data_IF_750298993383
#
_entry.id   IF_750298993383
#
_cell.length_a   1.000
_cell.length_b   1.000
_cell.length_c   1.000
_cell.angle_alpha   90.00
_cell.angle_beta   90.00
_cell.angle_gamma   90.00
#
_symmetry.space_group_name_H-M   'P 1'
#
loop_
_entity.id
_entity.type
_entity.pdbx_description
1 polymer ?
#
# COMPACT_ATOMS: atom_id res chain seq x y z
N UNK A 1 5.19 -9.43 10.96
CA UNK A 1 3.89 -10.44 11.54
C UNK A 1 1.87 -10.25 11.56
N UNK A 2 2.40 -8.62 10.57
CA UNK A 2 1.16 -8.27 10.85
C UNK A 2 0.07 -9.17 9.79
N UNK A 3 0.02 -10.06 9.38
CA UNK A 3 0.24 -10.53 8.05
C UNK A 3 -0.47 -12.37 8.97
N UNK A 4 -0.04 -12.52 9.37
CA UNK A 4 0.00 -13.61 10.19
C UNK A 4 -1.23 -13.63 11.20
N UNK A 5 -1.20 -12.65 11.87
CA UNK A 5 -2.09 -12.51 12.79
C UNK A 5 -4.03 -12.28 12.37
N UNK A 6 -3.89 -11.99 11.38
CA UNK A 6 -5.17 -11.20 10.72
C UNK A 6 -5.89 -12.70 9.88
N UNK A 7 -5.73 -13.93 10.04
CA UNK A 7 -6.42 -15.02 9.95
C UNK A 7 -6.64 -15.00 8.29
N UNK A 8 -5.20 -14.55 7.25
CA UNK A 8 -5.82 -14.01 6.22
C UNK A 8 -6.31 -13.18 5.62
N UNK A 9 -7.12 -12.57 6.70
CA UNK A 9 -8.19 -11.29 5.90
C UNK A 9 -7.91 -10.50 4.70
N UNK A 10 -6.51 -10.14 4.72
CA UNK A 10 -6.20 -8.90 4.50
C UNK A 10 -5.23 -8.06 5.88
N UNK A 11 -4.88 -7.11 5.18
CA UNK A 11 -4.44 -5.97 6.20
C UNK A 11 -4.62 -4.63 5.88
N UNK A 12 -4.64 -3.48 6.81
CA UNK A 12 -4.86 -2.19 6.84
C UNK A 12 -3.53 -1.81 6.26
N UNK A 13 -4.00 -0.83 5.27
CA UNK A 13 -3.06 0.13 5.02
C UNK A 13 -2.30 1.12 5.20
N UNK A 14 -2.78 1.73 6.59
CA UNK A 14 -2.29 2.26 7.59
C UNK A 14 -1.06 1.42 8.46
N UNK A 15 -1.24 0.39 8.58
CA UNK A 15 -1.12 -0.72 9.35
C UNK A 15 0.31 -1.27 8.79
N UNK A 16 0.15 -1.44 7.47
CA UNK A 16 1.26 -1.93 6.24
C UNK A 16 2.62 -0.71 6.00
N UNK A 17 2.08 0.52 6.14
CA UNK A 17 2.80 1.94 6.04
C UNK A 17 3.34 1.67 7.66
N UNK A 18 2.92 1.96 8.77
CA UNK A 18 3.66 1.96 9.67
C UNK A 18 4.58 1.05 10.28
N UNK A 19 4.21 -0.31 9.54
CA UNK A 19 5.38 -1.57 9.77
C UNK A 19 6.66 -1.65 9.21
N UNK A 20 6.02 -0.53 8.29
CA UNK A 20 7.10 -0.67 7.54
C UNK A 20 8.60 0.92 7.84
N UNK A 21 7.81 1.73 8.78
CA UNK A 21 8.42 2.81 9.23
C UNK A 21 8.93 2.60 10.18
N UNK A 22 8.72 1.14 10.83
CA UNK A 22 9.36 0.82 12.43
C UNK A 22 11.25 0.57 12.23
N UNK A 23 11.54 -0.23 11.61
CA UNK A 23 13.00 0.12 11.05
C UNK A 23 13.41 1.54 11.00
N UNK A 24 13.15 2.17 10.62
CA UNK A 24 13.16 3.52 11.11
C UNK A 24 12.87 5.07 12.01
N UNK A 25 12.92 3.69 13.09
CA UNK A 25 12.36 4.40 14.47
C UNK A 25 12.89 5.91 14.55
N UNK A 26 14.24 5.91 14.63
CA UNK A 26 14.58 6.76 14.88
C UNK A 26 14.46 8.40 14.31
N UNK A 27 13.80 8.08 12.92
CA UNK A 27 13.63 9.12 11.58
C UNK A 27 11.99 8.92 11.90
N UNK A 28 10.92 8.64 12.42
CA UNK A 28 9.47 8.98 12.54
C UNK A 28 9.21 10.05 12.10
N UNK A 29 9.66 11.22 12.72
CA UNK A 29 9.51 12.55 12.50
C UNK A 29 9.88 13.17 10.85
N UNK A 30 9.95 12.37 10.44
CA UNK A 30 10.52 12.60 8.98
C UNK A 30 9.65 11.77 8.07
N UNK A 31 8.48 11.38 8.54
CA UNK A 31 7.49 10.84 7.48
C UNK A 31 5.77 11.23 7.86
N UNK A 32 5.41 11.60 6.96
CA UNK A 32 4.05 11.69 7.08
C UNK A 32 3.25 10.65 6.64
N UNK A 33 2.19 10.11 7.18
CA UNK A 33 1.37 8.92 6.83
C UNK A 33 0.19 9.99 6.39
N UNK A 34 -0.89 9.79 5.76
CA UNK A 34 -2.21 10.12 5.69
C UNK A 34 -2.92 9.59 4.51
N UNK A 35 -3.90 9.22 4.89
CA UNK A 35 -5.05 8.44 4.23
C UNK A 35 -6.64 7.50 4.54
N UNK A 36 -7.50 7.60 4.13
CA UNK A 36 -8.46 6.71 5.34
C UNK A 36 -8.07 5.37 5.64
N UNK A 37 -9.05 4.54 6.47
CA UNK A 37 -8.62 3.15 6.58
C UNK A 37 -9.34 2.47 5.30
N UNK A 38 -7.94 1.59 5.04
CA UNK A 38 -8.70 0.54 3.83
C UNK A 38 -7.81 -0.42 3.78
N UNK A 39 -8.69 -1.80 3.85
CA UNK A 39 -8.08 -3.61 3.95
C UNK A 39 -7.80 -3.33 2.91
N UNK A 40 -6.59 -3.87 2.54
CA UNK A 40 -6.02 -4.85 1.53
C UNK A 40 -5.63 -6.31 1.06
N UNK A 41 -6.74 -6.96 0.38
CA UNK A 41 -6.23 -8.33 0.21
C UNK A 41 -4.55 -8.92 0.66
N UNK A 42 -4.69 -10.07 1.50
CA UNK A 42 -3.20 -10.76 1.55
C UNK A 42 -2.17 -10.28 0.32
N UNK A 43 -2.28 -11.24 -0.85
CA UNK A 43 -1.60 -10.94 -2.03
C UNK A 43 -1.12 -9.42 -2.38
N UNK A 44 -2.17 -8.76 -1.96
CA UNK A 44 -1.86 -6.81 -2.44
C UNK A 44 -1.13 -6.44 -1.26
N UNK A 45 -1.38 -6.50 0.20
CA UNK A 45 -0.89 -6.25 1.14
C UNK A 45 0.32 -6.54 1.36
N UNK A 46 0.89 -8.16 0.74
CA UNK A 46 2.75 -8.12 0.86
C UNK A 46 3.22 -7.73 -0.34
N UNK A 47 2.49 -7.26 -2.00
CA UNK A 47 3.25 -6.69 -2.82
C UNK A 47 3.52 -4.92 -2.65
N UNK A 48 2.34 -4.61 -2.21
CA UNK A 48 2.88 -3.21 -1.48
C UNK A 48 3.83 -3.56 -0.03
N UNK A 49 4.01 -4.22 1.14
CA UNK A 49 4.56 -3.77 1.53
C UNK A 49 6.15 -3.99 0.95
N UNK A 50 6.43 -4.75 0.42
CA UNK A 50 7.55 -4.97 -0.16
C UNK A 50 8.00 -3.90 -1.09
N UNK A 51 7.61 -3.44 -1.86
CA UNK A 51 7.81 -2.03 -2.85
C UNK A 51 7.70 -0.81 -1.91
N UNK A 52 7.15 -0.77 -0.76
CA UNK A 52 7.14 0.48 0.04
C UNK A 52 8.63 -0.02 1.05
N UNK A 53 9.01 -1.00 0.99
CA UNK A 53 10.43 -1.34 1.48
C UNK A 53 11.48 -1.26 1.02
N UNK A 54 11.45 -1.65 -0.36
CA UNK A 54 12.42 -1.04 -1.21
C UNK A 54 12.61 0.96 -1.57
N UNK A 55 11.83 0.97 -1.61
CA UNK A 55 11.41 2.65 -1.71
C UNK A 55 12.39 3.65 -0.24
N UNK A 56 11.53 2.82 0.72
CA UNK A 56 12.48 3.29 2.13
C UNK A 56 13.94 3.23 2.07
N UNK A 57 14.46 1.68 1.36
CA UNK A 57 15.26 1.63 1.59
C UNK A 57 16.30 2.00 0.51
N UNK A 58 15.49 2.80 -0.93
CA UNK A 58 16.07 3.81 -1.40
C UNK A 58 16.70 4.88 -0.56
N UNK A 59 15.28 5.26 -0.20
CA UNK A 59 15.56 7.00 0.38
C UNK A 59 16.68 6.74 1.27
N UNK A 60 16.88 5.74 1.99
CA UNK A 60 17.77 5.85 3.05
C UNK A 60 19.18 5.61 2.27
N UNK A 61 19.34 5.13 1.19
CA UNK A 61 20.63 4.85 0.53
C UNK A 61 21.18 6.31 -0.28
N UNK A 62 20.03 6.55 -0.96
CA UNK A 62 20.18 7.28 -2.08
C UNK A 62 19.49 8.88 -1.85
N UNK A 63 18.42 8.91 -1.32
CA UNK A 63 16.92 9.72 -1.71
C UNK A 63 17.07 10.28 -0.28
N UNK A 64 16.18 10.73 -0.03
CA UNK A 64 15.11 12.03 1.10
C UNK A 64 15.75 11.58 2.43
N UNK A 65 16.03 10.36 3.28
CA UNK A 65 16.10 9.81 3.88
C UNK A 65 18.05 9.70 4.49
N UNK A 66 18.48 9.97 3.34
CA UNK A 66 19.96 10.19 3.33
C UNK A 66 20.55 11.12 3.64
N UNK A 67 19.96 12.14 3.94
CA UNK A 67 20.50 13.65 4.43
C UNK A 67 19.16 14.05 5.72
N UNK A 68 19.58 14.82 6.66
CA UNK A 68 19.05 14.83 7.84
C UNK A 68 17.91 16.13 8.06
N UNK A 69 17.72 16.47 6.42
CA UNK A 69 16.40 17.58 6.56
C UNK A 69 15.43 16.63 5.60
N UNK A 70 15.61 15.63 4.95
CA UNK A 70 14.94 15.16 3.72
C UNK A 70 13.77 14.14 4.70
N UNK A 71 12.39 14.42 3.73
CA UNK A 71 10.99 14.15 4.39
C UNK A 71 10.49 13.36 3.25
N UNK A 72 9.57 11.94 3.81
CA UNK A 72 8.67 11.30 3.34
C UNK A 72 7.62 11.85 3.48
N UNK A 73 6.49 12.17 2.68
CA UNK A 73 4.99 11.93 2.54
C UNK A 73 4.77 10.94 1.90
N UNK A 74 3.54 10.14 2.56
CA UNK A 74 2.86 8.96 1.91
C UNK A 74 1.42 9.04 2.47
N UNK A 75 0.81 9.33 0.98
CA UNK A 75 -0.49 9.68 1.05
C UNK A 75 -1.41 9.09 0.52
N UNK A 76 -2.31 8.42 0.48
CA UNK A 76 -3.95 7.82 -0.04
C UNK A 76 -4.40 8.00 -0.02
N UNK A 77 -5.54 7.76 -0.80
CA UNK A 77 -7.27 8.63 -1.16
C UNK A 77 -8.13 7.50 -2.08
N UNK A 78 -9.16 7.50 -1.81
CA UNK A 78 -10.35 6.97 -2.30
C UNK A 78 -11.28 7.95 -3.19
N UNK A 79 -11.25 7.66 -4.59
CA UNK A 79 -12.11 8.42 -5.55
C UNK A 79 -12.55 7.24 -5.41
N UNK A 80 -14.34 8.74 -5.95
CA UNK A 80 -15.41 7.48 -6.55
C UNK A 80 -16.51 6.74 -5.09
N UNK A 81 -17.58 6.14 -5.68
CA UNK A 81 -18.57 5.55 -4.86
C UNK A 81 -18.85 4.07 -5.44
N UNK A 82 -18.97 3.42 -4.34
CA UNK A 82 -19.33 2.02 -5.03
C UNK A 82 -18.38 1.20 -5.83
N UNK A 83 -18.65 0.38 -6.77
CA UNK A 83 -17.81 -0.66 -6.93
C UNK A 83 -16.46 0.10 -7.64
N UNK A 84 -17.35 1.18 -8.80
CA UNK A 84 -16.30 1.96 -9.39
C UNK A 84 -15.10 2.61 -8.19
N UNK A 85 -14.96 2.77 -7.50
CA UNK A 85 -13.58 3.41 -6.37
C UNK A 85 -12.37 2.88 -7.04
N UNK A 86 -11.53 4.09 -7.02
CA UNK A 86 -10.14 3.95 -7.14
C UNK A 86 -9.47 4.85 -5.68
N UNK A 87 -8.46 3.04 -5.91
CA UNK A 87 -7.32 3.81 -4.88
C UNK A 87 -6.09 4.73 -5.75
N UNK A 88 -5.90 5.97 -4.88
CA UNK A 88 -4.73 6.49 -5.48
C UNK A 88 -3.20 6.83 -4.23
N UNK A 89 -2.33 6.15 -4.13
CA UNK A 89 -0.94 6.04 -3.10
C UNK A 89 0.04 6.92 -3.80
N UNK A 90 0.37 8.03 -3.21
CA UNK A 90 1.11 8.61 -3.39
C UNK A 90 2.62 8.41 -2.30
N UNK A 91 3.74 8.07 -2.54
CA UNK A 91 5.00 8.28 -2.05
C UNK A 91 5.72 9.28 -2.97
N UNK A 92 6.25 10.51 -1.62
CA UNK A 92 6.76 11.53 -2.04
C UNK A 92 8.05 12.50 -1.01
N UNK A 93 9.25 12.06 -1.81
CA UNK A 93 10.91 12.15 -1.16
C UNK A 93 10.61 13.79 -1.04
N UNK A 94 11.66 14.97 -0.50
CA UNK A 94 11.72 16.37 -0.30
C UNK A 94 12.46 16.48 0.67
N UNK A 95 14.01 17.19 0.22
CA UNK A 95 14.62 18.03 1.11
C UNK A 95 15.81 16.78 1.01
N UNK A 96 16.15 15.89 0.01
CA UNK A 96 17.39 14.96 -0.01
C UNK A 96 18.10 15.54 -0.94
N UNK A 97 19.55 14.68 -1.24
CA UNK A 97 20.55 15.51 -2.56
C UNK A 97 19.24 15.64 -3.79
N UNK A 98 20.12 15.91 -4.62
CA UNK A 98 19.37 16.29 -6.18
C UNK A 98 19.46 14.91 -6.82
N UNK A 99 17.90 14.08 -7.01
CA UNK A 99 18.23 13.26 -7.70
C UNK A 99 18.10 12.97 -9.07
N UNK A 100 18.98 12.03 -9.24
CA UNK A 100 19.76 11.78 -10.78
C UNK A 100 19.07 10.45 -11.49
N UNK A 101 18.50 10.19 -12.01
CA UNK A 101 17.65 9.24 -12.74
C UNK A 101 19.12 8.00 -13.09
N UNK A 102 18.69 6.91 -12.24
CA UNK A 102 19.74 5.61 -12.27
C UNK A 102 19.71 5.11 -13.56
N UNK A 103 20.43 5.25 -14.06
CA UNK A 103 21.27 4.51 -15.61
C UNK A 103 21.13 3.29 -15.26
N UNK A 104 20.84 2.51 -14.88
CA UNK A 104 19.74 1.30 -14.54
C UNK A 104 18.95 1.07 -13.40
N UNK A 105 17.64 0.71 -13.91
CA UNK A 105 16.91 0.24 -12.58
C UNK A 105 17.20 -1.44 -12.12
N UNK A 106 17.61 -1.13 -10.72
CA UNK A 106 17.66 -2.72 -10.66
C UNK A 106 16.37 -3.64 -10.88
N UNK A 107 16.86 -4.85 -11.31
CA UNK A 107 16.26 -6.16 -11.66
C UNK A 107 15.19 -6.16 -10.76
N UNK A 108 15.07 -5.66 -9.12
CA UNK A 108 14.56 -6.08 -8.25
C UNK A 108 13.29 -5.17 -8.07
N UNK A 109 13.98 -3.67 -7.86
CA UNK A 109 12.70 -2.63 -8.51
C UNK A 109 12.10 -2.88 -9.75
N UNK A 110 11.90 -3.38 -10.86
CA UNK A 110 11.40 -3.35 -11.68
C UNK A 110 10.28 -4.59 -11.84
N UNK A 111 11.09 -5.96 -11.19
CA UNK A 111 9.81 -6.89 -10.87
C UNK A 111 8.81 -6.46 -9.92
N UNK A 112 9.10 -5.68 -8.73
CA UNK A 112 8.63 -6.07 -7.88
C UNK A 112 7.01 -4.45 -7.71
N UNK A 113 7.42 -3.87 -8.39
CA UNK A 113 6.83 -2.94 -9.04
C UNK A 113 5.66 -3.10 -10.42
N UNK A 114 6.13 -4.07 -11.29
CA UNK A 114 5.24 -5.16 -12.39
C UNK A 114 4.31 -6.36 -11.07
N UNK A 115 4.90 -6.61 -9.86
CA UNK A 115 3.89 -7.87 -9.49
C UNK A 115 3.22 -6.76 -8.69
N UNK A 116 3.13 -5.53 -8.14
CA UNK A 116 2.31 -4.65 -7.32
C UNK A 116 1.11 -4.09 -8.03
N UNK A 117 1.69 -3.92 -9.56
CA UNK A 117 0.60 -3.56 -10.87
C UNK A 117 -0.43 -4.77 -10.79
N UNK A 118 0.82 -5.83 -10.91
CA UNK A 118 -0.57 -6.85 -11.28
C UNK A 118 -1.44 -7.53 -10.39
N UNK A 119 -1.08 -7.55 -8.77
CA UNK A 119 -2.07 -7.48 -8.21
C UNK A 119 -3.14 -6.75 -7.32
N UNK A 120 -2.52 -4.99 -8.03
CA UNK A 120 -3.73 -4.45 -7.42
C UNK A 120 -4.68 -4.12 -8.91
N UNK A 121 -4.23 -4.69 -10.18
CA UNK A 121 -4.91 -4.50 -11.43
C UNK A 121 -4.84 -3.12 -11.45
N UNK A 122 -3.77 -2.37 -11.36
CA UNK A 122 -3.60 -0.51 -11.51
C UNK A 122 -2.13 -0.55 -12.35
N UNK A 123 -1.80 0.97 -12.12
CA UNK A 123 -0.41 1.05 -12.64
C UNK A 123 0.48 1.83 -11.30
N UNK A 124 1.87 1.54 -11.76
CA UNK A 124 2.57 2.25 -10.68
C UNK A 124 3.62 2.59 -11.45
N UNK A 125 3.95 4.04 -11.05
CA UNK A 125 4.77 4.65 -11.68
C UNK A 125 6.07 5.11 -10.74
N UNK A 126 6.97 5.40 -11.13
CA UNK A 126 8.08 5.87 -10.41
C UNK A 126 9.03 7.16 -11.27
N UNK A 127 8.62 8.29 -10.79
CA UNK A 127 9.23 9.60 -11.15
C UNK A 127 10.64 10.13 -10.23
N UNK A 128 11.72 10.27 -11.28
CA UNK A 128 12.77 10.78 -10.31
C UNK A 128 12.86 12.16 -10.66
N UNK A 129 12.13 13.30 -9.97
CA UNK A 129 12.10 14.39 -10.30
C UNK A 129 13.61 14.80 -9.43
N UNK A 130 14.44 16.29 -10.05
CA UNK A 130 15.34 16.72 -9.29
C UNK A 130 15.49 16.75 -7.85
N UNK A 131 13.90 17.40 -7.27
CA UNK A 131 13.57 17.41 -5.99
C UNK A 131 13.03 16.62 -4.89
N UNK A 132 12.84 14.97 -5.41
CA UNK A 132 12.74 13.75 -4.97
C UNK A 132 11.83 13.28 -5.87
N UNK A 133 12.36 11.85 -5.32
CA UNK A 133 11.55 10.44 -6.01
C UNK A 133 10.20 10.76 -5.90
N UNK A 134 9.18 10.49 -6.88
CA UNK A 134 7.32 10.34 -6.35
C UNK A 134 7.42 8.85 -7.03
N UNK A 135 6.95 8.51 -6.21
CA UNK A 135 6.24 6.91 -6.86
C UNK A 135 4.45 7.15 -6.24
N UNK A 136 4.11 6.85 -7.06
CA UNK A 136 2.25 6.64 -7.67
C UNK A 136 1.70 5.79 -7.81
N UNK A 137 0.96 4.84 -7.41
CA UNK A 137 0.37 4.04 -7.37
C UNK A 137 -0.94 4.29 -7.92
N UNK A 138 -2.00 3.97 -8.87
CA UNK A 138 -3.57 4.03 -9.19
C UNK A 138 -4.10 2.76 -9.55
N UNK A 139 -5.40 2.63 -8.98
CA UNK A 139 -5.52 1.06 -9.36
C UNK A 139 -7.16 0.99 -8.48
N UNK A 140 -7.91 0.36 -9.02
CA UNK A 140 -9.15 -0.11 -8.97
C UNK A 140 -9.43 -0.95 -7.63
N UNK A 141 -10.18 -0.22 -7.03
CA UNK A 141 -10.68 -1.04 -5.68
C UNK A 141 -11.36 -2.21 -6.07
N UNK A 142 -11.07 -3.53 -4.89
CA UNK A 142 -11.87 -4.59 -5.09
C UNK A 142 -12.86 -4.14 -4.75
N UNK A 143 -14.10 -4.81 -5.47
CA UNK A 143 -15.42 -4.87 -4.78
C UNK A 143 -15.50 -5.48 -3.02
N UNK A 144 -15.63 -4.83 -2.21
CA UNK A 144 -16.26 -5.65 -1.02
C UNK A 144 -16.82 -6.97 -1.27
N UNK A 145 -16.20 -7.84 -0.56
CA UNK A 145 -16.37 -8.91 -0.76
C UNK A 145 -17.72 -8.78 0.68
N UNK A 146 -19.06 -8.78 0.42
CA UNK A 146 -19.78 -8.90 1.06
C UNK A 146 -19.72 -10.27 2.10
N UNK A 147 -19.38 -10.40 3.79
CA UNK A 147 -19.54 -11.61 4.17
C UNK A 147 -20.95 -12.22 3.70
N UNK A 148 -21.21 -13.16 2.83
CA UNK A 148 -22.35 -13.61 2.93
C UNK A 148 -23.14 -13.75 4.19
N UNK A 149 -24.12 -13.21 4.56
CA UNK A 149 -25.56 -13.79 5.62
C UNK A 149 -25.80 -14.67 4.83
N UNK A 150 -25.36 -16.05 5.81
CA UNK A 150 -25.70 -17.31 5.59
C UNK A 150 -27.18 -17.27 6.29
N UNK A 151 -28.34 -16.52 6.31
CA UNK A 151 -29.48 -16.91 6.89
C UNK A 151 -29.60 -18.62 7.09
N UNK A 152 -29.40 -19.33 8.07
CA UNK A 152 -30.19 -20.03 8.41
C UNK A 152 -31.54 -20.60 8.50
N UNK A 153 -32.21 -20.35 7.30
CA UNK A 153 -33.37 -20.20 7.34
C UNK A 153 -33.89 -21.62 7.77
N UNK A 154 -34.01 -22.32 8.63
CA UNK A 154 -34.33 -23.55 8.98
C UNK A 154 -36.12 -23.38 8.78
N UNK A 155 -36.85 -23.38 8.13
CA UNK A 155 -37.79 -23.93 8.01
C UNK A 155 -38.35 -25.13 8.86
N UNK A 156 -39.01 -24.86 9.73
CA UNK A 156 -39.88 -25.34 10.76
C UNK A 156 -40.76 -25.74 10.12
N UNK A 157 -40.69 -27.17 9.48
CA UNK A 157 -42.17 -28.20 9.33
C UNK A 157 -42.67 -28.42 10.32
N UNK A 158 -44.30 -27.66 10.45
CA UNK A 158 -44.99 -27.86 11.23
C UNK A 158 -45.75 -28.92 10.23
N UNK A 159 -45.70 -30.39 11.04
CA UNK A 159 -46.68 -31.10 10.45
C UNK A 159 -48.07 -30.95 11.21
N UNK A 160 -48.95 -31.29 10.10
CA UNK A 160 -50.89 -30.89 10.50
C UNK A 160 -51.44 -31.78 10.78
N UNK A 161 -51.32 -33.30 11.55
CA UNK A 161 -52.30 -34.35 11.64
C UNK A 161 -52.00 -34.60 13.19
N UNK A 162 -52.85 -34.86 13.98
CA UNK A 162 -53.46 -35.00 14.64
C UNK A 162 -53.27 -34.46 16.28
#
# INVERSE_FOLDING_TARGET
DLLMRENWSGADLGEIVSGMIEPHAGERSRFRIAGPRLRLAPNAALSLAMALQELATNAAKYGALSTPDGKVVIAWQLDGQGPGRRLTLRWTESGGPPVVPPKHKGFGSRLLQRALAMELGGKVSVSYQQTGVVCRIDAPMPKRHREGHDGDEREGTTDPDR
#
